data_IF_937679547567
#
_entry.id   IF_937679547567
#
_cell.length_a   1.000
_cell.length_b   1.000
_cell.length_c   1.000
_cell.angle_alpha   90.00
_cell.angle_beta   90.00
_cell.angle_gamma   90.00
#
_symmetry.space_group_name_H-M   'P 1'
#
loop_
_entity.id
_entity.type
_entity.pdbx_description
1 polymer ?
#
# COMPACT_ATOMS: atom_id res chain seq x y z
N UNK A 1 10.54 -1.22 -0.14
CA UNK A 1 10.80 -1.74 -1.83
C UNK A 1 11.00 -0.62 -2.31
N UNK A 2 12.42 0.00 -3.13
CA UNK A 2 12.17 1.13 -3.89
C UNK A 2 11.47 0.47 -4.90
N UNK A 3 10.69 1.82 -5.62
CA UNK A 3 9.46 1.93 -5.92
C UNK A 3 9.18 1.54 -7.29
N UNK A 4 11.06 1.19 -7.87
CA UNK A 4 10.94 0.52 -9.11
C UNK A 4 10.84 -0.95 -9.22
N UNK A 5 10.60 -1.80 -8.09
CA UNK A 5 11.00 -2.89 -8.39
C UNK A 5 9.54 -3.58 -8.03
N UNK A 6 8.59 -2.58 -7.33
CA UNK A 6 7.22 -2.79 -7.30
C UNK A 6 6.16 -2.45 -8.79
N UNK A 7 6.63 -1.64 -8.99
CA UNK A 7 6.51 -1.28 -10.51
C UNK A 7 6.62 -2.29 -11.58
N UNK A 8 7.92 -2.91 -11.24
CA UNK A 8 8.85 -3.70 -12.39
C UNK A 8 7.48 -5.18 -12.31
N UNK A 9 7.40 -5.67 -10.67
CA UNK A 9 6.04 -7.07 -10.20
C UNK A 9 4.67 -6.07 -10.74
N UNK A 10 4.43 -5.47 -10.56
CA UNK A 10 3.43 -5.52 -10.78
C UNK A 10 2.88 -5.08 -12.33
N UNK A 11 3.55 -4.93 -13.29
CA UNK A 11 3.38 -4.84 -14.52
C UNK A 11 3.29 -6.23 -15.34
N UNK A 12 4.66 -7.08 -14.56
CA UNK A 12 4.58 -8.53 -14.70
C UNK A 12 3.11 -9.79 -14.46
N UNK A 13 2.50 -9.02 -13.34
CA UNK A 13 1.71 -9.79 -12.90
C UNK A 13 0.56 -9.35 -13.73
N UNK A 14 0.24 -8.29 -14.21
CA UNK A 14 -0.76 -7.74 -14.98
C UNK A 14 -0.98 -8.73 -16.41
N UNK A 15 0.08 -8.98 -17.16
CA UNK A 15 0.22 -10.21 -17.91
C UNK A 15 0.67 -11.54 -18.03
N UNK A 16 -0.48 -12.24 -18.24
CA UNK A 16 -0.33 -14.38 -18.46
C UNK A 16 0.68 -14.56 -18.78
N UNK A 17 1.49 -13.86 -20.00
CA UNK A 17 2.94 -14.80 -20.75
C UNK A 17 3.76 -14.14 -20.56
N UNK A 18 4.62 -14.77 -21.36
CA UNK A 18 5.88 -14.30 -20.68
C UNK A 18 6.41 -13.22 -21.55
N UNK A 19 7.62 -12.55 -20.97
CA UNK A 19 7.79 -10.91 -21.10
C UNK A 19 9.05 -10.81 -21.45
N UNK A 20 9.64 -10.22 -22.71
CA UNK A 20 11.00 -10.08 -23.22
C UNK A 20 11.72 -9.30 -22.57
N UNK A 21 12.81 -9.21 -22.29
CA UNK A 21 13.60 -8.21 -21.70
C UNK A 21 13.61 -6.34 -22.75
N UNK A 22 12.73 -6.96 -23.72
CA UNK A 22 12.82 -5.61 -24.19
C UNK A 22 11.37 -4.90 -23.80
N UNK A 23 10.38 -5.99 -23.98
CA UNK A 23 9.05 -5.34 -23.91
C UNK A 23 9.20 -4.72 -22.48
N UNK A 24 9.85 -5.50 -20.95
CA UNK A 24 9.85 -4.86 -19.47
C UNK A 24 10.68 -3.38 -19.59
N UNK A 25 11.57 -3.05 -20.60
CA UNK A 25 12.54 -2.29 -20.77
C UNK A 25 11.45 -1.03 -21.45
N UNK A 26 10.73 -1.06 -22.08
CA UNK A 26 9.67 -0.34 -23.04
C UNK A 26 8.66 0.40 -22.28
N UNK A 27 8.27 -0.92 -21.47
CA UNK A 27 7.15 -0.23 -20.54
C UNK A 27 7.70 0.16 -19.31
N UNK A 28 8.87 -0.08 -18.85
CA UNK A 28 9.57 0.60 -17.44
C UNK A 28 10.40 2.06 -17.58
N UNK A 29 10.52 2.41 -18.97
CA UNK A 29 11.42 3.57 -19.86
C UNK A 29 12.82 3.46 -19.43
N UNK A 30 13.15 2.18 -19.39
CA UNK A 30 14.92 1.94 -19.19
C UNK A 30 15.87 0.97 -19.99
N UNK A 31 17.26 0.69 -19.84
CA UNK A 31 17.43 -0.03 -20.48
C UNK A 31 17.57 -1.44 -20.33
N UNK A 32 17.60 -2.42 -21.26
CA UNK A 32 17.70 -3.61 -21.13
C UNK A 32 18.53 -4.61 -20.07
N UNK A 33 19.76 -3.63 -19.60
CA UNK A 33 20.63 -4.18 -18.67
C UNK A 33 19.88 -3.56 -17.43
N UNK A 34 19.58 -2.44 -17.39
CA UNK A 34 18.65 -2.50 -15.86
C UNK A 34 17.53 -3.19 -15.73
N UNK A 35 17.01 -3.80 -16.78
CA UNK A 35 15.54 -4.90 -16.21
C UNK A 35 16.52 -5.49 -15.50
N UNK A 36 17.81 -6.09 -16.29
CA UNK A 36 18.25 -7.47 -15.81
C UNK A 36 19.00 -7.23 -14.46
N UNK A 37 19.48 -6.13 -14.56
CA UNK A 37 20.20 -5.65 -12.98
C UNK A 37 18.75 -5.76 -11.86
N UNK A 38 17.54 -5.09 -12.66
CA UNK A 38 16.15 -4.77 -11.50
C UNK A 38 15.53 -6.47 -10.98
N UNK A 39 15.48 -7.28 -12.06
CA UNK A 39 15.27 -8.72 -11.74
C UNK A 39 16.48 -9.45 -11.33
N UNK A 40 17.56 -9.35 -11.26
CA UNK A 40 18.82 -9.93 -10.36
C UNK A 40 18.86 -9.66 -8.89
N UNK A 41 18.61 -8.17 -8.34
CA UNK A 41 18.26 -7.56 -7.34
C UNK A 41 17.11 -7.92 -6.55
N UNK A 42 16.05 -8.13 -7.71
CA UNK A 42 14.79 -8.58 -6.75
C UNK A 42 14.28 -10.07 -6.69
N UNK A 43 14.89 -10.66 -7.43
CA UNK A 43 15.46 -12.68 -6.67
C UNK A 43 16.30 -12.55 -5.69
N UNK A 44 17.87 -11.63 -5.21
CA UNK A 44 18.87 -11.94 -4.15
C UNK A 44 17.38 -11.32 -3.28
N UNK A 45 16.88 -10.00 -3.15
CA UNK A 45 16.20 -9.46 -2.15
C UNK A 45 15.21 -10.60 -1.25
N UNK A 46 14.72 -11.29 -2.29
CA UNK A 46 13.36 -12.20 -2.00
C UNK A 46 14.12 -13.32 -1.27
N UNK A 47 15.96 -14.11 -1.84
CA UNK A 47 16.53 -15.06 -1.11
C UNK A 47 15.94 -16.20 -1.94
N UNK A 48 15.36 -15.94 -3.41
CA UNK A 48 14.27 -16.95 -3.96
C UNK A 48 14.19 -16.42 -5.68
N UNK A 49 13.58 -17.14 -6.77
CA UNK A 49 13.49 -16.70 -8.53
C UNK A 49 12.01 -16.36 -8.19
N UNK A 50 11.85 -15.49 -7.70
CA UNK A 50 10.48 -14.72 -8.03
C UNK A 50 10.20 -14.23 -9.46
N UNK A 51 11.27 -13.97 -10.09
CA UNK A 51 11.28 -13.91 -11.75
C UNK A 51 12.25 -14.73 -12.65
N UNK A 52 11.57 -15.60 -13.27
CA UNK A 52 12.15 -16.27 -13.77
C UNK A 52 12.45 -16.49 -14.69
N UNK A 53 14.12 -16.47 -16.03
CA UNK A 53 14.38 -16.07 -17.46
C UNK A 53 14.24 -17.96 -17.91
N UNK A 54 13.95 -17.81 -19.08
CA UNK A 54 13.84 -18.70 -20.09
C UNK A 54 13.94 -18.09 -21.54
N UNK A 55 14.31 -18.92 -22.66
CA UNK A 55 14.69 -19.06 -23.82
C UNK A 55 13.86 -17.65 -24.40
N UNK A 56 12.49 -17.46 -24.26
CA UNK A 56 11.72 -16.80 -24.84
C UNK A 56 11.06 -15.27 -24.16
N UNK A 57 11.79 -14.90 -23.07
CA UNK A 57 11.48 -14.15 -21.96
C UNK A 57 11.95 -14.40 -20.22
N UNK A 58 10.83 -13.60 -19.44
CA UNK A 58 10.82 -13.58 -18.30
C UNK A 58 9.68 -14.15 -17.63
N UNK A 59 9.41 -15.20 -17.09
CA UNK A 59 8.05 -15.26 -16.42
C UNK A 59 8.02 -14.94 -15.03
N UNK A 60 7.25 -14.73 -14.01
CA UNK A 60 6.77 -13.80 -12.79
C UNK A 60 5.98 -15.24 -11.94
N UNK A 61 6.64 -15.66 -11.20
CA UNK A 61 6.01 -16.62 -10.42
C UNK A 61 5.06 -15.59 -8.88
N UNK A 62 3.41 -16.09 -9.64
CA UNK A 62 2.63 -14.61 -8.83
C UNK A 62 2.84 -15.28 -7.26
N UNK A 63 2.55 -16.07 -6.73
CA UNK A 63 2.56 -16.53 -5.31
C UNK A 63 4.02 -16.17 -4.84
N UNK A 64 5.42 -16.03 -5.23
CA UNK A 64 6.59 -15.79 -4.94
C UNK A 64 6.47 -14.12 -4.98
N UNK A 65 5.57 -13.53 -5.75
CA UNK A 65 5.89 -12.15 -6.64
C UNK A 65 4.60 -11.36 -4.86
N UNK A 66 3.34 -12.31 -4.74
CA UNK A 66 2.90 -11.45 -3.74
C UNK A 66 3.23 -11.54 -2.51
N UNK A 67 3.74 -12.79 -2.26
CA UNK A 67 4.83 -13.05 -0.66
C UNK A 67 6.07 -11.85 -1.04
N UNK A 68 6.25 -11.66 -1.92
CA UNK A 68 7.88 -10.54 -2.15
C UNK A 68 7.80 -9.25 -1.89
N UNK A 69 6.21 -8.48 -2.08
CA UNK A 69 5.46 -7.43 -2.40
C UNK A 69 4.91 -7.50 -0.60
N UNK A 70 4.52 -8.68 -0.54
CA UNK A 70 3.76 -8.42 0.87
C UNK A 70 5.00 -8.55 2.23
N UNK A 71 5.86 -9.23 2.07
CA UNK A 71 7.09 -8.92 3.13
C UNK A 71 7.73 -7.94 2.93
N UNK A 72 7.84 -7.06 1.83
CA UNK A 72 8.39 -5.82 1.87
C UNK A 72 7.62 -4.47 2.31
N UNK A 73 6.30 -5.07 2.13
CA UNK A 73 5.37 -4.41 2.99
C UNK A 73 5.29 -4.12 4.03
N UNK A 74 6.03 -4.62 4.94
CA UNK A 74 5.28 -5.00 6.71
C UNK A 74 6.63 -3.83 7.32
N UNK A 75 7.47 -3.72 6.89
CA UNK A 75 8.79 -2.96 8.18
C UNK A 75 8.45 -1.49 8.39
N UNK A 76 8.36 -0.23 7.41
CA UNK A 76 8.33 0.80 7.85
C UNK A 76 7.64 1.70 7.06
N UNK A 77 6.43 2.10 7.18
CA UNK A 77 5.54 3.50 6.01
C UNK A 77 6.99 4.21 5.45
N UNK A 78 6.73 4.52 3.94
CA UNK A 78 7.92 5.21 3.18
C UNK A 78 7.44 6.41 2.87
N UNK A 79 5.98 6.71 2.68
CA UNK A 79 5.40 7.93 2.29
C UNK A 79 4.19 8.05 3.14
N UNK A 80 3.54 9.33 2.65
CA UNK A 80 2.33 9.57 3.11
C UNK A 80 1.26 8.37 2.95
N UNK A 81 1.00 8.07 1.72
CA UNK A 81 -0.05 7.43 1.70
C UNK A 81 0.00 5.93 2.58
N UNK A 82 1.62 5.37 2.35
CA UNK A 82 1.67 4.59 3.20
C UNK A 82 1.41 4.77 5.14
N UNK A 83 1.99 5.83 5.35
CA UNK A 83 1.55 6.53 6.93
C UNK A 83 0.14 6.63 7.35
N UNK A 84 -0.95 6.92 6.40
CA UNK A 84 -2.25 7.36 6.26
C UNK A 84 -2.76 5.81 6.69
N UNK A 85 -2.43 5.00 5.59
CA UNK A 85 -2.85 3.22 5.85
C UNK A 85 -2.43 3.05 6.70
N UNK A 86 -1.56 3.01 7.82
CA UNK A 86 -0.50 2.13 8.49
C UNK A 86 -1.53 3.22 9.98
N UNK A 87 -2.05 4.16 10.11
CA UNK A 87 -2.61 4.76 11.10
C UNK A 87 -4.10 4.43 10.88
N UNK A 88 -4.57 3.95 9.94
CA UNK A 88 -6.50 3.74 9.82
C UNK A 88 -6.15 2.01 10.04
N UNK A 89 -5.02 1.50 9.55
CA UNK A 89 -5.03 -0.31 10.24
C UNK A 89 -4.22 -0.05 12.03
N UNK A 90 -4.10 0.69 11.98
CA UNK A 90 -3.91 1.00 13.94
C UNK A 90 -5.69 1.04 14.79
N UNK A 91 -6.26 2.44 14.27
CA UNK A 91 -7.46 2.20 14.76
C UNK A 91 -8.53 0.97 14.56
N UNK A 92 -8.33 0.28 13.54
CA UNK A 92 -9.04 -0.89 12.99
C UNK A 92 -8.39 -2.28 13.93
N UNK A 93 -7.10 -2.21 13.90
CA UNK A 93 -6.80 -3.31 14.72
C UNK A 93 -6.98 -3.37 16.58
N UNK A 94 -7.00 -1.81 17.04
CA UNK A 94 -7.12 -1.59 18.55
C UNK A 94 -8.79 -1.74 18.72
N UNK A 95 -9.54 -1.71 17.74
CA UNK A 95 -11.00 -1.80 18.15
C UNK A 95 -11.34 -0.12 19.15
N UNK A 96 -10.18 1.12 18.70
CA UNK A 96 -10.91 2.15 19.25
C UNK A 96 -10.69 3.28 18.77
N UNK A 97 -11.36 4.77 19.02
CA UNK A 97 -11.22 5.98 18.52
C UNK A 97 -9.68 6.52 18.99
N UNK A 98 -8.91 6.19 19.58
CA UNK A 98 -7.82 6.55 20.59
C UNK A 98 -6.63 6.19 19.88
N UNK A 99 -5.31 6.94 19.14
CA UNK A 99 -4.19 6.16 19.29
C UNK A 99 -3.14 6.70 20.40
N UNK A 100 -2.19 6.13 21.05
CA UNK A 100 -1.05 6.89 21.97
C UNK A 100 -0.22 7.55 20.33
N UNK A 101 0.38 8.72 20.72
CA UNK A 101 1.24 9.39 19.67
C UNK A 101 2.62 9.04 19.90
N UNK A 102 3.13 8.53 21.08
CA UNK A 102 4.19 8.24 21.14
C UNK A 102 4.69 6.94 20.44
N UNK A 103 3.68 6.10 21.03
CA UNK A 103 3.38 4.77 20.47
C UNK A 103 3.44 4.79 18.85
N UNK A 104 2.36 5.68 18.25
CA UNK A 104 2.72 5.89 16.69
C UNK A 104 3.36 6.39 15.86
N UNK A 105 4.29 7.58 16.59
CA UNK A 105 5.54 7.84 16.56
C UNK A 105 6.49 7.07 16.07
N UNK A 106 6.96 6.05 17.19
CA UNK A 106 7.86 4.70 17.23
C UNK A 106 7.61 3.89 15.91
N UNK A 107 6.33 3.18 15.63
CA UNK A 107 5.94 2.96 15.03
C UNK A 107 6.10 2.57 13.56
N UNK A 108 5.57 4.31 13.31
CA UNK A 108 5.78 4.77 11.85
C UNK A 108 7.38 5.48 11.54
N UNK A 109 8.09 5.33 12.42
CA UNK A 109 9.87 5.62 12.37
C UNK A 109 9.78 7.13 12.16
N UNK A 110 8.94 8.10 12.80
CA UNK A 110 8.48 9.83 12.25
C UNK A 110 8.72 10.39 13.55
N UNK A 111 8.95 11.78 13.47
CA UNK A 111 9.02 12.72 14.21
C UNK A 111 7.23 12.98 14.76
N UNK A 112 6.89 13.38 15.72
CA UNK A 112 5.42 13.94 15.95
C UNK A 112 4.85 15.33 15.28
N UNK A 113 6.26 16.15 14.74
CA UNK A 113 6.09 17.31 13.89
C UNK A 113 5.63 16.68 12.72
N UNK A 114 6.10 15.49 12.19
CA UNK A 114 5.73 14.87 10.28
C UNK A 114 4.24 14.12 10.98
N UNK A 115 4.16 13.65 11.78
CA UNK A 115 2.58 13.00 12.22
C UNK A 115 1.70 13.81 12.10
N UNK A 116 1.46 15.60 12.79
CA UNK A 116 1.07 16.23 12.53
C UNK A 116 0.82 17.16 11.33
N UNK A 117 2.03 17.15 10.30
CA UNK A 117 1.68 17.45 8.81
C UNK A 117 0.95 16.65 8.63
N UNK A 118 1.14 15.21 8.74
CA UNK A 118 0.69 13.88 7.93
C UNK A 118 -0.94 14.52 8.27
N UNK A 119 -1.60 14.14 9.45
CA UNK A 119 -2.59 14.02 10.23
C UNK A 119 -3.62 15.51 9.58
N UNK A 120 -2.66 16.75 9.51
CA UNK A 120 -3.55 17.93 9.03
C UNK A 120 -3.61 17.81 7.01
N UNK A 121 -3.14 16.81 6.44
CA UNK A 121 -3.35 16.48 5.23
C UNK A 121 -4.47 15.57 4.76
N UNK A 122 -4.74 14.84 6.04
CA UNK A 122 -5.26 13.86 6.05
C UNK A 122 -6.81 14.84 6.32
N UNK A 123 -7.21 15.24 7.47
CA UNK A 123 -8.42 15.59 7.46
C UNK A 123 -8.65 17.00 6.47
N UNK A 124 -7.56 17.29 5.52
CA UNK A 124 -7.88 18.19 4.44
C UNK A 124 -8.10 17.28 3.48
N UNK A 125 -7.94 16.32 3.25
CA UNK A 125 -8.16 14.71 2.50
C UNK A 125 -9.74 14.85 2.71
N UNK A 126 -10.24 14.54 3.83
CA UNK A 126 -11.26 13.83 4.58
C UNK A 126 -12.33 14.82 4.72
N UNK A 127 -12.28 16.05 4.20
CA UNK A 127 -13.20 17.21 4.93
C UNK A 127 -14.56 17.72 4.05
N UNK A 128 -14.38 16.70 3.54
CA UNK A 128 -15.85 16.57 2.66
C UNK A 128 -16.83 15.46 3.05
N UNK A 129 -16.29 14.58 4.52
CA UNK A 129 -16.51 13.41 4.48
C UNK A 129 -17.16 13.43 6.19
N UNK A 130 -16.29 14.66 6.53
CA UNK A 130 -16.96 15.02 8.21
C UNK A 130 -16.32 14.14 9.13
N UNK A 131 -14.90 13.51 8.03
CA UNK A 131 -13.66 12.74 9.20
C UNK A 131 -12.49 13.49 9.30
N UNK A 132 -12.17 13.37 10.64
CA UNK A 132 -11.03 14.26 11.46
C UNK A 132 -10.18 13.63 12.39
N UNK A 133 -9.39 13.73 12.25
CA UNK A 133 -8.08 13.31 13.23
C UNK A 133 -8.04 14.26 14.31
N UNK A 134 -7.60 14.56 15.44
CA UNK A 134 -7.64 15.71 16.25
C UNK A 134 -6.75 15.32 17.42
N UNK A 135 -5.16 16.16 17.56
CA UNK A 135 -4.92 15.83 19.16
C UNK A 135 -5.09 16.00 20.15
N UNK A 136 -5.34 15.08 21.06
CA UNK A 136 -5.93 15.25 22.80
C UNK A 136 -4.69 14.92 23.98
N UNK A 137 -4.14 15.79 24.27
CA UNK A 137 -3.16 15.23 25.51
C UNK A 137 -2.13 14.18 24.68
N UNK A 138 -1.83 13.29 25.27
CA UNK A 138 -1.08 12.11 24.34
C UNK A 138 -2.00 11.00 23.12
N UNK A 139 -2.89 11.75 22.55
CA UNK A 139 -3.65 10.78 21.82
C UNK A 139 -3.96 11.59 20.89
N UNK A 140 -3.94 10.52 19.41
CA UNK A 140 -4.76 10.80 18.56
C UNK A 140 -5.92 10.67 18.67
N UNK A 141 -7.26 11.38 18.41
CA UNK A 141 -8.67 11.06 18.57
C UNK A 141 -9.13 11.02 16.73
N UNK A 142 -9.96 9.99 16.29
CA UNK A 142 -10.83 9.96 15.13
C UNK A 142 -11.76 9.90 15.43
N UNK A 143 -12.60 11.05 14.38
CA UNK A 143 -13.94 11.24 15.17
C UNK A 143 -14.69 11.41 13.63
N UNK A 144 -15.86 11.05 13.10
CA UNK A 144 -16.92 10.96 12.43
C UNK A 144 -18.07 10.62 11.91
N UNK A 145 -18.84 10.06 11.23
CA UNK A 145 -19.86 9.68 11.27
C UNK A 145 -19.31 8.23 11.02
N UNK A 146 -19.92 7.04 12.18
CA UNK A 146 -19.32 5.70 11.36
C UNK A 146 -19.58 5.51 10.38
N UNK A 147 -20.75 5.72 9.48
CA UNK A 147 -20.94 5.11 8.13
C UNK A 147 -19.73 5.55 7.39
N UNK A 148 -19.08 6.81 7.42
CA UNK A 148 -17.77 7.33 6.51
C UNK A 148 -17.00 6.73 7.13
N UNK A 149 -16.42 6.60 8.56
CA UNK A 149 -15.35 5.98 8.88
C UNK A 149 -15.21 4.58 8.72
N UNK A 150 -16.13 3.64 8.35
CA UNK A 150 -16.43 2.15 7.67
C UNK A 150 -16.57 2.33 6.28
N UNK A 151 -16.76 3.35 5.96
CA UNK A 151 -16.47 3.33 4.27
C UNK A 151 -14.89 3.71 4.00
N UNK A 152 -14.21 4.47 4.50
CA UNK A 152 -12.44 4.87 4.63
C UNK A 152 -11.72 4.04 4.99
N UNK A 153 -12.07 2.73 5.93
CA UNK A 153 -11.61 1.53 6.58
C UNK A 153 -11.52 0.97 5.30
N UNK A 154 -12.95 0.31 5.00
CA UNK A 154 -13.16 -0.23 3.77
C UNK A 154 -12.17 -0.16 2.49
N UNK A 155 -12.46 1.09 2.16
CA UNK A 155 -11.59 1.65 1.51
C UNK A 155 -10.04 1.51 1.06
N UNK A 156 -10.06 1.71 2.66
CA UNK A 156 -8.17 1.71 2.78
C UNK A 156 -7.77 0.30 3.07
N UNK A 157 -7.80 -0.42 3.40
CA UNK A 157 -7.92 -1.83 4.06
C UNK A 157 -8.02 -2.22 2.39
N UNK A 158 -8.93 -2.74 1.65
CA UNK A 158 -9.10 -3.29 0.36
C UNK A 158 -7.85 -2.42 -0.61
N UNK A 159 -7.62 -1.79 -0.62
CA UNK A 159 -6.36 -1.19 -1.46
C UNK A 159 -4.91 -2.02 -0.95
N UNK A 160 -5.26 -2.58 0.30
CA UNK A 160 -3.93 -3.54 0.44
C UNK A 160 -3.47 -5.12 0.21
N UNK A 161 -4.87 -5.49 -0.32
CA UNK A 161 -5.15 -6.53 -0.54
C UNK A 161 -4.91 -6.76 -2.08
N UNK A 162 -4.51 -6.21 -2.67
CA UNK A 162 -4.18 -6.08 -4.04
C UNK A 162 -5.63 -6.61 -5.09
N UNK A 163 -6.64 -6.56 -4.59
CA UNK A 163 -7.95 -6.97 -5.28
C UNK A 163 -8.32 -5.37 -6.08
N UNK A 164 -8.64 -5.86 -7.43
CA UNK A 164 -9.19 -4.99 -8.32
C UNK A 164 -10.26 -4.20 -7.67
N UNK A 165 -10.11 -2.76 -7.97
CA UNK A 165 -11.32 -1.69 -7.56
C UNK A 165 -13.02 -2.56 -7.55
N UNK A 166 -12.75 -3.19 -6.48
CA UNK A 166 -15.00 -3.79 -6.61
C UNK A 166 -15.58 -2.15 -6.27
N UNK A 167 -16.10 -1.97 -7.23
CA UNK A 167 -17.29 -1.12 -7.91
C UNK A 167 -17.96 -0.72 -6.26
N UNK A 168 -17.60 0.71 -6.07
CA UNK A 168 -18.38 1.61 -5.32
C UNK A 168 -19.58 1.37 -5.33
N UNK A 169 -19.88 1.24 -6.78
CA UNK A 169 -21.46 0.76 -6.90
C UNK A 169 -22.38 -0.88 -6.07
N UNK A 170 -21.48 -1.86 -5.79
CA UNK A 170 -21.86 -3.33 -5.95
C UNK A 170 -21.77 -3.28 -3.79
N UNK A 171 -21.62 -2.07 -3.07
CA UNK A 171 -21.15 -1.98 -1.53
C UNK A 171 -22.58 -0.90 -1.50
N UNK A 172 -23.15 -0.23 -2.26
CA UNK A 172 -24.30 0.28 -2.49
C UNK A 172 -25.63 -0.48 -2.72
N UNK A 173 -25.21 -1.51 -3.61
CA UNK A 173 -26.46 -2.35 -3.73
C UNK A 173 -26.71 -2.94 -2.65
N UNK A 174 -25.41 -3.80 -1.88
CA UNK A 174 -25.93 -4.82 -0.60
C UNK A 174 -26.29 -4.59 0.48
N UNK A 175 -25.47 -2.96 0.84
CA UNK A 175 -25.70 -2.32 2.24
C UNK A 175 -26.74 -0.79 2.07
N UNK A 176 -27.50 -0.97 0.89
CA UNK A 176 -27.92 0.82 0.69
C UNK A 176 -29.32 -0.03 1.56
N UNK A 177 -30.05 -0.98 2.34
CA UNK A 177 -31.12 -0.96 3.06
C UNK A 177 -31.10 -1.58 4.21
N UNK A 178 -30.42 -1.38 5.99
CA UNK A 178 -30.84 -1.41 6.91
C UNK A 178 -30.70 -0.56 7.82
#
# INVERSE_FOLDING_TARGET
MERKYEKLINYMLQHESELTSKQLANAMNVSVRTIKTYIANINKDARTKVIISNNTGYVINHTLAQAYLSDVRNEIPQDFKDRFRFICREFLLKHSDSLNIDDLCEKLFVSESTLRSDVKRINQLNSAYQIRMEFYKEYLLLRGPERELRKMFNITVFDDIGGNYFDYQLIQDEYGSL
#
